data_IF_440136678811
#
_entry.id   IF_440136678811
#
_cell.length_a   1.000
_cell.length_b   1.000
_cell.length_c   1.000
_cell.angle_alpha   90.00
_cell.angle_beta   90.00
_cell.angle_gamma   90.00
#
_symmetry.space_group_name_H-M   'P 1'
#
loop_
_entity.id
_entity.type
_entity.pdbx_description
1 polymer ?
#
# COMPACT_ATOMS: atom_id res chain seq x y z
N UNK A 1 11.35 2.10 20.14
CA UNK A 1 10.29 3.65 20.33
C UNK A 1 9.25 3.34 19.47
N UNK A 2 8.19 3.38 19.02
CA UNK A 2 7.16 3.53 17.82
C UNK A 2 7.08 5.32 17.29
N UNK A 3 7.41 5.41 16.19
CA UNK A 3 7.44 6.52 15.32
C UNK A 3 6.18 6.26 14.77
N UNK A 4 5.43 7.54 14.54
CA UNK A 4 4.25 7.56 13.84
C UNK A 4 4.55 9.11 12.48
N UNK A 5 3.94 8.51 11.12
CA UNK A 5 4.08 9.75 10.72
C UNK A 5 2.44 9.67 9.97
N UNK A 6 2.39 11.05 9.45
CA UNK A 6 1.17 11.26 8.97
C UNK A 6 0.07 11.04 9.45
N UNK A 7 -0.06 11.73 10.99
CA UNK A 7 -0.78 11.15 12.45
C UNK A 7 -1.81 11.84 12.38
N UNK A 8 -3.65 11.38 12.14
CA UNK A 8 -4.72 12.32 12.46
C UNK A 8 -5.12 11.42 14.09
N UNK A 9 -6.54 12.39 13.93
CA UNK A 9 -7.13 11.38 15.14
C UNK A 9 -7.41 10.45 15.57
N UNK A 10 -7.74 9.70 14.07
CA UNK A 10 -7.65 8.02 14.06
C UNK A 10 -6.93 7.25 13.92
N UNK A 11 -5.70 7.41 13.17
CA UNK A 11 -4.59 6.56 13.22
C UNK A 11 -3.61 7.91 12.25
N UNK A 12 -2.10 6.88 11.99
CA UNK A 12 -0.98 6.95 11.63
C UNK A 12 -0.81 6.52 10.20
N UNK A 13 -0.78 7.40 9.13
CA UNK A 13 -0.15 6.62 7.95
C UNK A 13 0.88 5.31 7.73
N UNK A 14 1.56 5.76 8.82
CA UNK A 14 2.99 4.81 8.80
C UNK A 14 3.46 4.93 10.35
N UNK A 15 3.69 3.66 11.04
CA UNK A 15 3.97 3.39 11.90
C UNK A 15 5.26 2.68 11.92
N UNK A 16 6.65 3.11 12.19
CA UNK A 16 7.88 2.61 12.27
C UNK A 16 8.29 1.77 13.94
N UNK A 17 8.80 0.55 14.29
CA UNK A 17 9.04 0.34 14.81
C UNK A 17 10.27 -1.17 14.90
N UNK A 18 11.26 -1.09 15.25
CA UNK A 18 12.36 -1.76 15.20
C UNK A 18 12.71 -2.28 13.83
N UNK A 19 12.76 -1.23 13.18
CA UNK A 19 13.61 -1.38 12.19
C UNK A 19 12.44 -1.58 10.77
N UNK A 20 11.15 -1.89 11.18
CA UNK A 20 10.18 -2.27 10.56
C UNK A 20 9.05 -1.26 10.36
N UNK A 21 8.90 -0.86 9.21
CA UNK A 21 7.87 0.16 8.94
C UNK A 21 6.40 -0.37 8.43
N UNK A 22 5.17 -0.14 8.98
CA UNK A 22 4.04 -0.75 8.94
C UNK A 22 3.12 0.36 8.43
N UNK A 23 2.01 0.56 6.84
CA UNK A 23 1.78 1.26 6.29
C UNK A 23 0.11 0.73 6.81
N UNK A 24 -0.69 2.39 6.63
CA UNK A 24 -2.02 1.89 6.43
C UNK A 24 -2.59 1.53 5.22
N UNK A 25 -3.76 0.64 5.46
CA UNK A 25 -4.39 0.25 4.23
C UNK A 25 -4.82 1.59 3.22
N UNK A 26 -4.21 1.13 2.24
CA UNK A 26 -5.07 2.04 1.15
C UNK A 26 -6.27 1.75 0.21
N UNK A 27 -7.38 2.61 -0.45
CA UNK A 27 -8.37 2.52 -1.19
C UNK A 27 -8.12 3.04 -2.59
N UNK A 28 -8.21 1.82 -3.43
CA UNK A 28 -7.74 3.01 -4.99
C UNK A 28 -8.90 3.39 -5.44
N UNK A 29 -9.01 4.55 -6.25
CA UNK A 29 -10.09 5.12 -6.90
C UNK A 29 -10.00 4.61 -8.53
N UNK A 30 -11.17 4.24 -8.98
CA UNK A 30 -11.02 4.33 -10.24
C UNK A 30 -12.42 3.76 -10.79
N UNK A 31 -12.23 2.93 -12.09
CA UNK A 31 -13.52 2.70 -12.69
C UNK A 31 -13.30 1.11 -12.83
N UNK A 32 -11.87 0.58 -13.20
CA UNK A 32 -11.48 -0.94 -13.29
C UNK A 32 -10.79 -1.37 -11.96
N UNK A 33 -10.69 -2.71 -12.00
CA UNK A 33 -9.41 -3.38 -10.89
C UNK A 33 -8.76 -2.96 -11.19
N UNK A 34 -8.00 -2.67 -12.76
CA UNK A 34 -6.48 -1.84 -13.42
C UNK A 34 -6.19 -0.74 -12.74
N UNK A 35 -7.24 0.09 -12.58
CA UNK A 35 -7.13 1.64 -12.68
C UNK A 35 -6.75 1.82 -11.14
N UNK A 36 -8.21 0.89 -10.02
CA UNK A 36 -7.98 0.99 -8.65
C UNK A 36 -6.82 0.53 -8.25
N UNK A 37 -6.14 -0.77 -8.65
CA UNK A 37 -4.73 -1.48 -8.53
C UNK A 37 -3.71 -0.05 -8.61
N UNK A 38 -3.61 0.49 -9.70
CA UNK A 38 -2.67 1.57 -10.29
C UNK A 38 -2.90 2.47 -9.24
N UNK A 39 -3.92 2.98 -8.21
CA UNK A 39 -3.85 3.68 -7.86
C UNK A 39 -3.17 3.44 -6.39
N UNK A 40 -3.92 2.37 -5.99
CA UNK A 40 -3.41 2.08 -4.93
C UNK A 40 -1.78 1.74 -4.55
N UNK A 41 -1.36 1.13 -5.87
CA UNK A 41 0.21 0.94 -5.91
C UNK A 41 0.94 2.68 -5.60
N UNK A 42 0.43 3.41 -6.21
CA UNK A 42 0.87 4.90 -6.58
C UNK A 42 0.73 5.64 -4.95
N UNK A 43 -0.30 5.07 -4.18
CA UNK A 43 -0.04 5.78 -2.58
C UNK A 43 0.67 5.13 -1.93
N UNK A 44 0.77 3.76 -2.33
CA UNK A 44 2.13 3.06 -1.27
C UNK A 44 3.10 3.59 -1.89
N UNK A 45 3.84 3.88 -2.90
CA UNK A 45 4.89 4.35 -3.19
C UNK A 45 5.34 5.38 -2.52
N UNK A 46 4.35 6.25 -2.49
CA UNK A 46 4.27 7.93 -1.83
C UNK A 46 4.88 7.44 -0.51
N UNK A 47 3.73 6.55 0.03
CA UNK A 47 4.02 6.29 1.16
C UNK A 47 5.57 5.26 2.08
N UNK A 48 5.88 4.90 1.05
CA UNK A 48 7.35 3.60 1.09
C UNK A 48 8.43 5.06 0.96
N UNK A 49 8.43 6.28 -0.07
CA UNK A 49 9.45 6.94 0.13
C UNK A 49 9.10 7.96 1.37
N UNK A 50 8.10 8.32 1.94
CA UNK A 50 8.20 8.56 2.93
C UNK A 50 8.91 8.08 4.76
N UNK A 51 8.39 7.12 4.65
CA UNK A 51 8.99 6.09 5.58
C UNK A 51 10.60 5.95 5.31
N UNK A 52 11.06 6.05 4.04
CA UNK A 52 12.62 5.89 3.65
C UNK A 52 12.66 4.82 3.51
N UNK A 53 11.79 3.95 3.04
CA UNK A 53 12.22 2.45 2.06
C UNK A 53 12.02 2.38 0.52
N UNK A 54 11.27 1.47 0.19
CA UNK A 54 11.73 0.94 -1.63
C UNK A 54 10.88 -0.45 -1.36
N UNK A 55 10.01 -0.70 -2.76
CA UNK A 55 9.62 -1.41 -3.13
C UNK A 55 10.25 -3.03 -2.91
N UNK A 56 11.50 -3.13 -3.24
CA UNK A 56 12.68 -4.31 -2.92
C UNK A 56 12.61 -4.26 -1.65
N UNK A 57 12.18 -4.04 -0.79
CA UNK A 57 12.42 -3.88 1.20
C UNK A 57 10.98 -4.36 1.87
N UNK A 58 10.05 -4.72 0.67
CA UNK A 58 8.60 -4.45 1.53
C UNK A 58 8.48 -6.47 1.95
N UNK A 59 8.00 -6.47 3.16
CA UNK A 59 8.30 -7.83 3.82
C UNK A 59 6.98 -8.99 3.48
N UNK A 60 5.66 -7.60 3.54
CA UNK A 60 4.96 -8.52 3.31
C UNK A 60 3.70 -7.16 2.61
N UNK A 61 2.55 -8.48 1.76
CA UNK A 61 1.94 -6.90 1.57
C UNK A 61 0.28 -7.75 1.50
N UNK A 62 -1.04 -7.24 1.62
CA UNK A 62 -2.20 -7.59 1.67
C UNK A 62 -2.69 -7.19 0.94
N UNK A 63 -3.95 -8.06 -0.03
CA UNK A 63 -4.64 -7.28 -0.80
C UNK A 63 -6.19 -7.76 -0.92
N UNK A 64 -6.90 -7.09 -0.42
CA UNK A 64 -8.15 -7.15 -0.40
C UNK A 64 -8.59 -6.59 -2.06
N UNK A 65 -9.41 -7.75 -2.08
CA UNK A 65 -10.64 -7.74 -3.23
C UNK A 65 -11.98 -7.80 -3.12
N UNK A 66 -13.08 -7.54 -3.62
CA UNK A 66 -14.54 -7.34 -3.71
C UNK A 66 -14.85 -8.79 -4.05
N UNK A 67 -13.98 -8.80 -5.08
CA UNK A 67 -14.71 -10.29 -5.93
C UNK A 67 -13.27 -11.24 -6.29
N UNK A 68 -13.63 -12.29 -6.21
CA UNK A 68 -11.86 -12.98 -6.57
C UNK A 68 -11.91 -13.02 -8.24
N UNK A 69 -12.73 -12.42 -9.12
CA UNK A 69 -13.05 -12.57 -10.53
C UNK A 69 -11.70 -11.64 -10.93
N UNK A 70 -11.51 -10.56 -10.09
CA UNK A 70 -10.58 -9.42 -10.49
C UNK A 70 -9.32 -9.82 -10.23
N UNK A 71 -8.88 -10.91 -9.72
CA UNK A 71 -7.58 -11.62 -9.00
C UNK A 71 -6.53 -11.30 -10.38
N UNK A 72 -7.09 -11.74 -11.49
CA UNK A 72 -6.43 -12.00 -12.59
C UNK A 72 -5.94 -9.89 -13.17
N UNK A 73 -6.81 -9.21 -13.20
CA UNK A 73 -6.82 -8.18 -13.22
C UNK A 73 -5.15 -7.53 -12.66
N UNK A 74 -6.04 -7.84 -11.29
CA UNK A 74 -5.10 -7.20 -10.02
C UNK A 74 -3.70 -7.10 -10.03
N UNK A 75 -3.03 -8.76 -10.38
CA UNK A 75 -1.78 -9.23 -10.42
C UNK A 75 -1.17 -9.03 -11.96
N UNK A 76 -1.55 -8.82 -12.90
CA UNK A 76 -0.88 -8.40 -13.91
C UNK A 76 -0.55 -7.06 -13.50
N UNK A 77 -1.50 -6.07 -12.93
CA UNK A 77 -0.87 -4.53 -12.02
C UNK A 77 0.16 -4.78 -11.42
N UNK A 78 0.71 -5.90 -10.55
CA UNK A 78 1.04 -6.20 -9.11
C UNK A 78 2.41 -6.47 -10.13
N UNK A 79 2.56 -7.72 -11.42
CA UNK A 79 2.93 -8.21 -11.40
C UNK A 79 4.56 -7.12 -12.20
N UNK A 80 3.55 -6.01 -12.67
CA UNK A 80 4.66 -4.82 -13.27
C UNK A 80 5.05 -3.93 -12.67
N UNK A 81 4.99 -3.92 -11.57
CA UNK A 81 5.03 -3.18 -10.60
C UNK A 81 6.20 -3.21 -9.62
#
# INVERSE_FOLDING_TARGET
>A
MIQRIDTSERMSKIVKHNGVAYLCGQVGSGESATEQTLDCLARIDALLEKAGSSRSQILQAIIWLSDMTYFKEMNAVWDSW
#
